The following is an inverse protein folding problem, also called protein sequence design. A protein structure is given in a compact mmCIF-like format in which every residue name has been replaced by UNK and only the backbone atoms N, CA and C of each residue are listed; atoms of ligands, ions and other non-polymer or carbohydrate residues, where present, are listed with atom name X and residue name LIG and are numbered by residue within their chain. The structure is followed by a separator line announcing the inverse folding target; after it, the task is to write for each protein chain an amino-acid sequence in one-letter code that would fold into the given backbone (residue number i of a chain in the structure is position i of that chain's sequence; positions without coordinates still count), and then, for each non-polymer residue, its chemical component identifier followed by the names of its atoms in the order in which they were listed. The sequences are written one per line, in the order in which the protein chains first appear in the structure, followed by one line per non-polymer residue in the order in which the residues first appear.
data_IF_764737383345
#
_entry.id   IF_764737383345
#
_cell.length_a   1.000
_cell.length_b   1.000
_cell.length_c   1.000
_cell.angle_alpha   90.00
_cell.angle_beta   90.00
_cell.angle_gamma   90.00
#
_symmetry.space_group_name_H-M   'P 1'
#
loop_
_entity.id
_entity.type
_entity.pdbx_description
1 polymer ?
#
# COMPACT_ATOMS: atom_id res chain seq x y z
N UNK A 1 34.06 8.60 18.24
CA UNK A 1 33.55 7.46 17.64
C UNK A 1 32.16 8.71 17.00
N UNK A 2 32.01 9.07 15.93
CA UNK A 2 31.26 10.30 15.45
C UNK A 2 29.54 9.55 15.26
N UNK A 3 28.77 9.04 16.35
CA UNK A 3 27.43 8.80 16.45
C UNK A 3 26.56 9.56 15.47
N UNK A 4 27.04 10.24 15.30
CA UNK A 4 26.42 11.46 14.22
C UNK A 4 26.31 10.37 12.31
N UNK A 5 27.00 9.93 12.57
CA UNK A 5 27.22 9.20 10.99
C UNK A 5 26.59 8.50 10.80
N UNK A 6 26.17 7.72 11.72
CA UNK A 6 25.67 6.23 11.69
C UNK A 6 24.04 6.44 11.39
N UNK A 7 22.97 7.57 12.55
CA UNK A 7 21.63 8.44 11.97
C UNK A 7 21.55 8.83 10.81
N UNK A 8 22.88 9.14 10.16
CA UNK A 8 22.54 9.51 8.60
C UNK A 8 22.14 8.31 7.39
N UNK A 9 22.64 7.47 7.84
CA UNK A 9 22.66 6.04 7.17
C UNK A 9 21.17 5.74 7.02
N UNK A 10 20.44 5.63 8.15
CA UNK A 10 19.26 5.08 8.06
C UNK A 10 17.95 5.56 7.12
N UNK A 11 17.97 6.81 6.83
CA UNK A 11 16.99 7.25 5.86
C UNK A 11 17.64 8.68 5.49
N UNK A 12 17.29 8.77 3.69
CA UNK A 12 17.52 10.29 3.02
C UNK A 12 16.72 11.21 2.94
N UNK A 13 16.68 12.32 3.08
CA UNK A 13 15.96 13.46 3.36
C UNK A 13 16.31 14.03 2.48
N UNK A 14 14.77 14.41 1.65
CA UNK A 14 14.46 15.96 0.75
C UNK A 14 14.23 17.06 1.50
N UNK A 15 14.56 18.56 1.24
CA UNK A 15 14.09 19.30 1.90
C UNK A 15 14.12 20.27 0.39
N UNK A 16 12.81 20.82 0.24
CA UNK A 16 12.34 22.04 -0.65
C UNK A 16 12.36 23.15 0.51
N UNK A 17 13.20 24.13 -0.55
CA UNK A 17 13.36 25.40 -0.12
C UNK A 17 12.78 26.77 -1.09
N UNK A 18 12.08 27.65 -0.69
CA UNK A 18 11.92 28.70 -0.96
C UNK A 18 12.58 29.67 -1.08
N UNK A 19 13.51 30.23 -1.26
CA UNK A 19 14.57 31.33 -1.05
C UNK A 19 14.25 32.99 -0.67
N UNK A 20 13.10 33.10 -0.61
CA UNK A 20 12.57 34.08 -0.41
C UNK A 20 12.11 34.63 0.90
N UNK A 21 10.90 33.09 1.41
CA UNK A 21 10.08 33.43 2.31
C UNK A 21 11.31 32.31 3.17
N UNK A 22 12.00 31.38 3.34
CA UNK A 22 13.03 30.81 3.40
C UNK A 22 11.64 29.32 4.07
N UNK A 23 10.26 29.29 3.69
CA UNK A 23 9.27 28.38 3.73
C UNK A 23 10.02 26.65 3.54
N UNK A 24 9.63 25.83 4.12
CA UNK A 24 10.71 24.72 3.70
C UNK A 24 9.69 23.54 3.60
N UNK A 25 9.53 22.55 2.91
CA UNK A 25 8.92 21.01 3.24
C UNK A 25 10.17 20.41 2.90
N UNK A 26 10.25 19.27 4.34
CA UNK A 26 11.46 18.46 4.40
C UNK A 26 10.21 16.84 4.39
N UNK A 27 10.77 15.91 3.66
CA UNK A 27 10.20 14.61 3.60
C UNK A 27 11.25 13.39 4.00
N UNK A 28 11.32 12.20 4.32
CA UNK A 28 12.07 11.21 4.66
C UNK A 28 11.49 10.13 3.88
N UNK A 29 12.87 9.30 3.25
CA UNK A 29 12.60 8.25 2.41
C UNK A 29 13.75 7.12 2.96
N UNK A 30 13.18 5.63 2.71
CA UNK A 30 13.97 4.79 2.53
C UNK A 30 15.09 4.64 2.23
N UNK A 31 15.40 5.71 0.83
CA UNK A 31 16.17 5.17 -0.21
C UNK A 31 16.53 6.70 -1.26
N UNK A 32 17.60 6.87 -1.41
CA UNK A 32 17.75 7.80 -2.25
C UNK A 32 17.76 6.84 -3.84
N UNK A 33 16.56 7.34 -4.36
CA UNK A 33 16.13 6.94 -5.95
C UNK A 33 15.37 8.18 -6.65
N UNK A 34 14.91 8.21 -7.84
CA UNK A 34 14.75 8.80 -8.83
C UNK A 34 13.26 8.88 -8.01
N UNK A 35 12.48 7.70 -7.85
CA UNK A 35 10.93 7.87 -7.75
C UNK A 35 10.62 8.50 -6.69
N UNK A 36 11.89 8.73 -5.17
CA UNK A 36 11.85 9.14 -3.81
C UNK A 36 11.53 10.90 -3.91
N UNK A 37 12.64 11.00 -5.21
CA UNK A 37 12.84 12.72 -5.91
C UNK A 37 11.50 13.09 -6.48
N UNK A 38 11.02 12.47 -7.23
CA UNK A 38 9.78 12.77 -7.47
C UNK A 38 8.45 13.05 -6.97
N UNK A 39 8.71 12.03 -5.81
CA UNK A 39 7.82 11.78 -4.91
C UNK A 39 6.97 12.76 -3.80
N UNK A 40 9.04 13.39 -3.65
CA UNK A 40 9.03 14.80 -2.40
C UNK A 40 8.50 15.84 -3.06
N UNK A 41 8.96 15.82 -4.48
CA UNK A 41 8.39 17.07 -5.22
C UNK A 41 6.88 17.26 -5.27
N UNK A 42 6.04 16.03 -5.15
CA UNK A 42 4.65 16.10 -5.32
C UNK A 42 3.54 16.66 -4.20
N UNK A 43 4.65 15.78 -3.02
CA UNK A 43 4.03 16.14 -1.46
C UNK A 43 4.45 18.01 -1.58
N UNK A 44 5.35 18.27 -1.39
CA UNK A 44 5.97 19.81 -1.13
C UNK A 44 4.78 20.84 -2.22
N UNK A 45 4.40 20.17 -3.57
CA UNK A 45 3.88 21.10 -4.08
C UNK A 45 2.22 20.69 -3.31
N UNK A 46 2.16 20.11 -3.35
CA UNK A 46 0.58 19.23 -2.52
C UNK A 46 1.18 20.36 -1.24
N UNK A 47 1.92 20.45 -0.07
CA UNK A 47 2.13 21.11 0.93
C UNK A 47 1.92 22.92 0.72
N UNK A 48 2.46 23.23 -0.12
CA UNK A 48 2.00 24.63 -0.66
C UNK A 48 1.03 24.80 -1.79
N UNK A 49 0.42 24.18 -1.93
CA UNK A 49 -0.90 24.17 -2.72
C UNK A 49 -0.48 25.01 -4.31
N UNK A 50 0.59 25.05 -4.64
CA UNK A 50 1.35 25.81 -5.40
C UNK A 50 2.72 24.87 -6.88
N UNK A 51 3.32 25.35 -7.60
CA UNK A 51 4.29 24.66 -8.44
C UNK A 51 4.84 26.11 -8.20
N UNK A 52 6.50 25.92 -8.19
CA UNK A 52 7.33 27.24 -8.82
C UNK A 52 7.82 26.54 -10.32
N UNK A 53 7.90 27.64 -10.92
CA UNK A 53 7.88 28.50 -12.21
C UNK A 53 9.83 27.54 -12.39
N UNK A 54 10.34 27.43 -11.63
CA UNK A 54 12.26 26.82 -11.50
C UNK A 54 12.77 26.70 -10.28
N UNK A 55 13.28 25.39 -10.33
CA UNK A 55 13.87 25.08 -9.48
C UNK A 55 15.30 24.73 -9.49
N UNK A 56 16.14 24.90 -8.26
CA UNK A 56 18.02 24.72 -8.88
C UNK A 56 18.07 23.50 -8.11
N UNK A 57 18.48 22.71 -8.56
CA UNK A 57 18.62 20.95 -8.40
C UNK A 57 19.78 21.32 -8.05
N UNK A 58 20.84 19.69 -7.08
CA UNK A 58 22.04 19.04 -7.13
C UNK A 58 22.09 18.61 -8.78
N UNK A 59 23.36 17.92 -8.61
CA UNK A 59 23.95 17.04 -9.30
C UNK A 59 23.83 15.48 -9.42
N UNK A 60 22.60 15.57 -8.75
CA UNK A 60 22.13 14.20 -8.05
C UNK A 60 22.23 12.97 -9.27
N UNK A 61 23.11 12.04 -9.33
CA UNK A 61 22.63 10.65 -9.96
C UNK A 61 21.29 10.19 -10.31
N UNK A 62 20.66 10.49 -9.34
CA UNK A 62 18.98 10.14 -9.26
C UNK A 62 18.42 11.08 -10.54
N UNK A 63 18.76 12.39 -10.59
CA UNK A 63 18.09 13.21 -11.75
C UNK A 63 18.82 13.02 -13.30
N UNK A 64 20.06 13.04 -13.06
CA UNK A 64 20.67 13.17 -14.44
C UNK A 64 21.80 12.54 -14.40
N UNK A 65 21.41 11.35 -15.57
CA UNK A 65 21.63 10.42 -15.74
C UNK A 65 23.14 10.67 -16.50
N UNK A 66 23.27 11.87 -16.93
CA UNK A 66 25.04 12.10 -18.11
C UNK A 66 25.09 13.25 -18.21
N UNK A 67 26.05 13.66 -17.60
CA UNK A 67 26.44 15.09 -18.32
C UNK A 67 27.27 15.07 -19.17
N UNK A 68 26.84 15.57 -20.44
CA UNK A 68 27.38 16.44 -22.08
C UNK A 68 28.95 16.53 -21.55
N UNK A 69 30.09 16.55 -22.65
CA UNK A 69 30.82 17.29 -22.67
C UNK A 69 30.89 18.85 -22.84
N UNK A 70 29.85 19.32 -23.42
CA UNK A 70 29.49 20.74 -23.54
C UNK A 70 28.85 21.55 -22.54
N UNK A 71 28.85 20.29 -21.67
CA UNK A 71 28.26 20.75 -19.92
C UNK A 71 26.51 20.94 -20.07
N UNK A 72 25.79 20.06 -21.01
CA UNK A 72 24.74 19.70 -21.28
C UNK A 72 23.97 18.37 -20.25
N UNK A 73 22.97 18.17 -19.66
CA UNK A 73 22.77 17.21 -18.97
C UNK A 73 21.76 16.29 -19.70
N UNK A 74 22.15 14.81 -20.06
CA UNK A 74 20.71 13.67 -20.44
C UNK A 74 20.09 13.65 -18.80
N UNK A 75 18.62 14.07 -18.61
CA UNK A 75 17.89 13.85 -17.28
C UNK A 75 17.68 12.28 -17.20
N UNK A 76 16.97 11.61 -16.06
CA UNK A 76 16.57 10.71 -16.37
C UNK A 76 15.16 10.19 -16.73
N UNK A 77 14.41 9.55 -17.24
CA UNK A 77 13.21 9.65 -18.24
C UNK A 77 12.30 9.79 -17.18
N UNK A 78 12.09 9.49 -16.07
CA UNK A 78 10.92 9.99 -14.96
C UNK A 78 11.40 10.89 -14.56
N UNK A 79 12.09 11.79 -14.20
CA UNK A 79 12.16 13.04 -13.96
C UNK A 79 12.07 14.13 -14.98
N UNK A 80 12.50 14.02 -16.51
CA UNK A 80 11.80 14.51 -17.86
C UNK A 80 10.21 14.60 -17.40
N UNK A 81 9.65 13.21 -17.39
CA UNK A 81 7.99 13.32 -17.47
C UNK A 81 7.54 14.53 -16.08
N UNK A 82 8.34 14.33 -14.83
CA UNK A 82 8.14 15.11 -14.22
C UNK A 82 8.20 16.73 -14.78
N UNK A 83 9.18 17.27 -14.74
CA UNK A 83 9.28 18.42 -15.08
C UNK A 83 8.36 19.06 -16.33
N UNK A 84 8.48 18.28 -17.11
CA UNK A 84 7.00 18.54 -18.05
C UNK A 84 5.66 18.42 -17.94
N UNK A 85 4.96 17.31 -17.03
CA UNK A 85 3.96 17.27 -16.12
C UNK A 85 3.55 18.95 -15.59
N UNK A 86 4.96 19.02 -14.75
CA UNK A 86 4.28 20.59 -14.13
C UNK A 86 4.61 21.59 -14.49
N UNK A 87 5.67 21.33 -15.20
CA UNK A 87 5.95 22.78 -16.59
C UNK A 87 7.11 23.56 -15.96
N UNK A 88 8.26 23.07 -14.82
CA UNK A 88 9.03 23.44 -14.52
C UNK A 88 10.45 23.43 -15.07
N UNK A 89 10.85 24.73 -15.35
CA UNK A 89 12.06 24.79 -15.25
C UNK A 89 13.14 24.50 -14.58
N UNK A 90 14.12 23.32 -15.22
CA UNK A 90 15.19 22.58 -14.44
C UNK A 90 16.28 24.01 -14.56
N UNK A 91 17.14 24.32 -13.00
CA UNK A 91 18.25 24.86 -13.31
C UNK A 91 19.49 24.33 -12.75
N UNK A 92 20.50 24.29 -12.75
CA UNK A 92 22.03 23.40 -11.54
C UNK A 92 22.57 24.13 -11.32
N UNK A 93 22.82 24.04 -10.33
CA UNK A 93 24.52 24.61 -10.00
C UNK A 93 25.17 24.29 -10.11
N UNK A 94 26.32 25.30 -10.35
CA UNK A 94 28.02 25.27 -10.82
C UNK A 94 28.54 24.44 -10.16
N UNK A 95 29.27 23.38 -11.27
CA UNK A 95 30.17 22.44 -10.38
C UNK A 95 31.06 23.19 -9.37
N UNK A 96 31.20 21.91 -8.29
CA UNK A 96 32.29 23.20 -7.58
C UNK A 96 32.32 23.98 -6.73
N UNK A 97 30.80 24.95 -6.99
CA UNK A 97 30.78 25.86 -6.29
C UNK A 97 29.81 26.02 -4.93
N UNK A 98 30.58 25.17 -4.04
CA UNK A 98 28.98 25.24 -2.40
C UNK A 98 28.35 26.70 -2.16
N UNK A 99 28.89 28.14 -2.67
CA UNK A 99 28.35 29.24 -2.55
C UNK A 99 26.59 29.09 -3.21
N UNK A 100 26.25 28.43 -4.60
CA UNK A 100 25.30 28.79 -5.15
C UNK A 100 24.03 28.31 -4.44
N UNK A 101 24.57 27.36 -3.16
CA UNK A 101 23.48 26.65 -2.18
C UNK A 101 23.57 27.10 -0.87
N UNK A 102 24.09 28.41 -0.51
CA UNK A 102 24.16 28.57 1.05
C UNK A 102 23.35 28.69 1.44
N UNK A 103 22.04 28.52 1.30
CA UNK A 103 20.76 28.82 2.22
C UNK A 103 19.82 27.39 2.37
N UNK A 104 20.13 26.73 1.91
CA UNK A 104 19.54 25.01 1.25
C UNK A 104 20.54 24.54 2.25
N UNK A 105 21.80 24.60 2.25
CA UNK A 105 23.02 23.96 3.27
C UNK A 105 22.34 24.36 4.67
N UNK A 106 22.13 25.42 5.11
CA UNK A 106 21.95 26.12 5.66
C UNK A 106 20.89 25.76 6.37
N UNK A 107 19.82 25.66 5.94
CA UNK A 107 18.00 25.26 5.98
C UNK A 107 18.34 23.49 6.57
N UNK A 108 19.05 22.45 5.57
CA UNK A 108 19.27 21.14 5.66
C UNK A 108 19.89 20.96 7.20
N UNK A 109 20.96 21.94 7.40
CA UNK A 109 21.74 22.18 8.82
C UNK A 109 20.54 21.96 9.93
N UNK A 110 19.80 23.16 9.65
CA UNK A 110 18.36 23.53 10.88
C UNK A 110 17.54 22.44 11.04
N UNK A 111 17.54 22.12 10.18
CA UNK A 111 15.94 20.89 10.13
C UNK A 111 16.70 20.13 10.23
N UNK A 112 18.29 19.51 10.37
CA UNK A 112 18.41 18.27 11.14
C UNK A 112 18.84 18.10 12.93
N UNK A 113 19.25 19.46 13.43
CA UNK A 113 19.32 20.17 14.59
C UNK A 113 17.88 20.37 15.33
N UNK A 114 16.85 20.86 14.54
CA UNK A 114 15.34 21.00 15.33
C UNK A 114 14.72 19.84 14.90
N UNK A 115 14.47 19.58 13.76
CA UNK A 115 13.47 18.16 13.62
C UNK A 115 13.69 16.90 13.89
N UNK A 116 15.11 16.65 14.34
CA UNK A 116 15.63 15.64 14.09
C UNK A 116 16.79 15.24 15.52
N UNK A 117 16.85 16.02 16.43
CA UNK A 117 17.42 15.99 17.39
C UNK A 117 16.11 16.31 18.50
N UNK A 118 16.05 15.38 19.60
CA UNK A 118 16.88 13.91 19.12
C UNK A 118 15.66 12.92 18.31
N UNK A 119 16.38 11.42 17.71
CA UNK A 119 15.99 11.54 16.78
C UNK A 119 14.23 10.67 17.16
N UNK A 120 13.45 11.01 16.33
CA UNK A 120 11.73 10.76 16.68
C UNK A 120 11.83 9.25 16.19
N UNK A 121 10.91 8.43 17.47
CA UNK A 121 10.67 6.77 17.25
C UNK A 121 9.23 7.05 16.21
N UNK A 122 9.10 6.24 15.05
CA UNK A 122 7.75 5.96 14.42
C UNK A 122 7.25 4.83 14.13
N UNK A 123 6.55 4.55 13.95
CA UNK A 123 5.56 3.19 13.63
C UNK A 123 5.73 2.79 11.89
N UNK A 124 5.92 3.93 11.51
CA UNK A 124 5.56 3.81 9.24
C UNK A 124 6.15 5.40 8.98
N UNK A 125 6.61 4.93 7.94
CA UNK A 125 7.04 6.43 7.34
C UNK A 125 5.97 7.49 7.22
N UNK A 126 4.99 7.24 6.81
CA UNK A 126 3.98 8.07 6.49
C UNK A 126 3.38 8.62 8.01
N UNK A 127 3.73 8.03 8.92
CA UNK A 127 3.81 8.43 10.65
C UNK A 127 5.01 9.89 10.52
N UNK A 128 6.07 9.42 10.34
CA UNK A 128 7.17 10.47 10.25
C UNK A 128 7.06 11.31 9.72
N UNK A 129 6.35 11.37 8.29
CA UNK A 129 6.25 12.40 6.81
C UNK A 129 5.29 13.41 7.11
N UNK A 130 4.19 12.89 8.24
CA UNK A 130 3.04 13.43 8.99
C UNK A 130 3.86 14.32 10.22
N UNK A 131 4.61 14.04 10.87
CA UNK A 131 5.12 14.56 12.04
C UNK A 131 6.02 15.62 11.44
N UNK A 132 6.65 15.28 10.24
CA UNK A 132 8.22 16.38 9.39
C UNK A 132 7.16 17.84 8.84
N UNK A 133 5.83 17.51 8.10
CA UNK A 133 5.28 18.53 7.66
C UNK A 133 4.59 19.24 8.22
N UNK A 134 4.34 18.90 9.73
CA UNK A 134 3.63 19.02 10.89
C UNK A 134 4.97 20.45 11.63
N UNK A 135 6.37 20.19 11.75
CA UNK A 135 7.39 20.50 11.90
C UNK A 135 7.51 21.81 11.02
N UNK A 136 7.64 21.71 9.60
CA UNK A 136 7.58 22.46 8.60
C UNK A 136 6.05 23.93 8.84
N UNK A 137 5.19 23.15 9.28
CA UNK A 137 3.91 24.77 9.35
C UNK A 137 4.51 25.16 10.51
N UNK A 138 4.94 24.98 11.72
CA UNK A 138 4.88 25.25 13.08
C UNK A 138 6.18 26.47 12.18
N UNK A 139 7.46 26.02 11.70
CA UNK A 139 8.12 26.90 11.18
C UNK A 139 7.60 27.67 10.67
N UNK A 140 6.60 28.40 9.73
CA UNK A 140 5.77 29.20 9.50
C UNK A 140 5.70 30.06 9.81
N UNK A 141 5.66 30.30 11.84
CA UNK A 141 5.39 30.90 12.72
C UNK A 141 6.87 31.59 13.22
N UNK A 142 7.58 30.89 12.77
CA UNK A 142 9.15 32.00 13.11
C UNK A 142 9.16 32.90 12.13
N UNK A 143 9.48 34.08 13.13
CA UNK A 143 10.30 35.16 12.20
C UNK A 143 11.70 35.39 12.46
N UNK A 144 12.61 35.57 11.08
CA UNK A 144 14.11 35.32 10.80
C UNK A 144 14.58 36.64 11.18
N UNK A 145 15.78 36.53 11.52
CA UNK A 145 16.50 37.28 12.14
C UNK A 145 16.52 38.49 10.99
N UNK A 146 16.63 39.54 11.50
CA UNK A 146 16.54 41.09 10.43
C UNK A 146 15.36 41.32 9.95
N UNK A 147 14.49 40.31 10.14
CA UNK A 147 12.80 40.49 9.19
C UNK A 147 11.74 40.77 10.09
N UNK A 148 10.74 41.68 10.03
CA UNK A 148 9.83 41.92 10.49
C UNK A 148 8.71 41.03 10.40
N UNK A 149 8.63 40.22 9.38
CA UNK A 149 7.58 39.34 9.46
C UNK A 149 7.54 38.15 9.53
N UNK A 150 6.90 37.24 9.90
CA UNK A 150 6.87 35.73 9.92
C UNK A 150 6.96 34.70 8.86
N UNK A 151 7.65 33.66 8.53
CA UNK A 151 7.98 32.95 7.23
C UNK A 151 6.83 32.85 6.40
N UNK A 152 5.64 32.63 7.34
CA UNK A 152 4.18 32.11 6.36
C UNK A 152 3.67 33.47 6.06
N UNK A 153 3.49 34.74 6.67
CA UNK A 153 3.15 36.21 5.51
C UNK A 153 4.33 36.00 4.41
N UNK A 154 5.42 35.81 4.46
CA UNK A 154 6.19 36.42 3.46
C UNK A 154 5.90 35.08 2.27
N UNK A 155 5.67 33.70 2.65
CA UNK A 155 5.39 32.32 1.87
C UNK A 155 3.52 32.87 0.72
N UNK A 156 2.90 34.21 1.58
CA UNK A 156 2.15 34.28 0.71
C UNK A 156 2.46 35.11 -0.77
N UNK A 157 3.57 36.11 -0.80
CA UNK A 157 3.90 36.45 -2.17
C UNK A 157 4.76 35.23 -2.84
N UNK A 158 5.53 34.66 -2.23
CA UNK A 158 5.98 33.31 -2.96
C UNK A 158 4.57 32.66 -3.52
N UNK A 159 3.96 32.09 -3.01
CA UNK A 159 2.83 31.58 -3.49
C UNK A 159 1.88 32.38 -4.88
N UNK A 160 1.93 33.64 -4.84
CA UNK A 160 1.15 34.44 -5.79
C UNK A 160 2.22 34.60 -7.11
N UNK A 161 3.50 34.68 -6.96
CA UNK A 161 3.91 34.14 -8.30
C UNK A 161 3.98 32.60 -8.87
N UNK A 162 3.80 31.86 -7.75
CA UNK A 162 3.69 30.25 -7.94
C UNK A 162 2.59 29.32 -8.94
N UNK A 163 2.60 28.74 -9.91
CA UNK A 163 1.50 28.23 -10.90
C UNK A 163 0.56 27.25 -9.80
N UNK A 164 -1.15 27.22 -10.12
CA UNK A 164 -2.01 26.18 -9.60
C UNK A 164 -1.38 24.78 -9.66
N UNK A 165 -1.89 24.14 -8.80
CA UNK A 165 -1.54 22.69 -9.17
C UNK A 165 -1.94 21.99 -10.47
N UNK A 166 -1.79 21.30 -11.16
CA UNK A 166 -2.32 20.42 -12.12
C UNK A 166 -3.71 19.73 -11.77
N UNK A 167 -4.66 18.94 -12.16
CA UNK A 167 -5.94 18.44 -12.21
C UNK A 167 -5.39 16.71 -11.71
N UNK A 168 -4.72 16.42 -11.56
CA UNK A 168 -4.22 15.32 -11.02
C UNK A 168 -2.46 15.56 -10.98
N UNK A 169 -1.91 14.67 -9.93
CA UNK A 169 -0.32 14.28 -9.47
C UNK A 169 0.55 13.59 -10.93
N UNK A 170 1.09 13.87 -10.74
CA UNK A 170 2.34 13.00 -11.70
C UNK A 170 2.41 11.79 -11.17
N UNK A 171 2.34 10.62 -11.85
CA UNK A 171 2.56 9.51 -11.34
C UNK A 171 3.93 8.93 -10.67
N UNK A 172 5.08 9.18 -9.76
CA UNK A 172 6.14 8.96 -9.56
C UNK A 172 6.70 7.35 -9.37
N UNK A 173 6.40 6.47 -10.47
CA UNK A 173 6.96 5.50 -10.33
C UNK A 173 7.63 5.04 -11.29
N UNK A 174 8.92 4.38 -11.07
CA UNK A 174 9.94 3.36 -12.05
C UNK A 174 9.14 2.63 -12.95
N UNK A 175 8.77 2.80 -13.88
CA UNK A 175 8.34 1.75 -14.73
C UNK A 175 9.24 0.52 -15.71
N UNK A 176 8.74 -0.68 -15.67
CA UNK A 176 9.59 -2.03 -15.77
C UNK A 176 8.69 -3.10 -16.20
N UNK A 177 8.84 -3.76 -16.98
CA UNK A 177 8.47 -5.11 -17.82
C UNK A 177 9.16 -6.16 -17.28
N UNK A 178 8.35 -7.16 -17.31
CA UNK A 178 8.79 -8.82 -16.87
C UNK A 178 7.67 -10.01 -17.37
N UNK A 179 8.88 -10.69 -16.90
CA UNK A 179 8.13 -12.45 -17.23
C UNK A 179 7.99 -13.11 -16.34
N UNK A 180 6.34 -13.55 -15.76
CA UNK A 180 6.43 -14.32 -14.52
C UNK A 180 7.15 -15.81 -14.89
N UNK A 181 7.85 -16.30 -13.88
CA UNK A 181 8.66 -17.26 -13.82
C UNK A 181 7.77 -18.49 -13.49
N UNK A 182 7.62 -19.49 -13.50
CA UNK A 182 7.05 -21.10 -13.59
C UNK A 182 7.07 -21.29 -11.51
N UNK A 183 7.69 -20.30 -10.66
CA UNK A 183 7.57 -20.12 -9.56
C UNK A 183 6.44 -19.26 -9.05
N UNK A 184 5.73 -18.37 -10.11
CA UNK A 184 5.00 -17.18 -9.47
C UNK A 184 5.54 -16.09 -9.45
N UNK A 185 7.11 -15.83 -9.88
CA UNK A 185 7.46 -14.81 -9.44
C UNK A 185 8.02 -14.06 -10.26
N UNK A 186 7.72 -12.62 -10.25
CA UNK A 186 8.26 -11.23 -11.39
C UNK A 186 9.87 -10.85 -10.48
N UNK A 187 10.61 -10.79 -11.56
CA UNK A 187 11.43 -9.91 -10.98
C UNK A 187 12.04 -8.35 -11.26
N UNK A 188 11.85 -7.75 -10.19
CA UNK A 188 12.19 -6.31 -10.46
C UNK A 188 13.56 -5.77 -9.39
N UNK A 189 14.27 -5.09 -10.69
CA UNK A 189 15.90 -4.93 -9.91
C UNK A 189 16.17 -6.20 -9.15
N UNK A 190 17.00 -6.16 -7.86
CA UNK A 190 17.29 -7.68 -7.17
C UNK A 190 16.49 -8.70 -6.43
N UNK A 191 14.93 -8.18 -6.40
CA UNK A 191 14.17 -8.48 -5.83
C UNK A 191 13.13 -9.14 -6.40
N UNK A 192 12.39 -10.95 -6.28
CA UNK A 192 11.58 -11.42 -6.31
C UNK A 192 10.34 -11.41 -6.08
N UNK A 193 9.43 -10.72 -6.96
CA UNK A 193 8.05 -10.42 -5.95
C UNK A 193 6.58 -11.37 -6.67
N UNK A 194 6.06 -11.96 -5.68
CA UNK A 194 4.83 -13.35 -6.24
C UNK A 194 3.77 -12.42 -6.71
N UNK A 195 2.92 -13.27 -7.75
CA UNK A 195 1.87 -12.92 -8.18
C UNK A 195 1.12 -14.38 -8.73
N UNK A 196 -0.05 -14.18 -8.32
CA UNK A 196 -0.99 -15.39 -8.62
C UNK A 196 -0.61 -16.63 -9.77
N UNK A 197 -0.71 -17.46 -8.91
CA UNK A 197 -0.55 -18.84 -10.00
C UNK A 197 -0.89 -18.94 -11.26
N UNK A 198 -2.61 -18.21 -11.54
CA UNK A 198 -2.69 -18.20 -12.47
C UNK A 198 -2.17 -17.49 -13.91
N UNK A 199 -1.43 -16.63 -13.40
CA UNK A 199 -0.52 -15.70 -14.23
C UNK A 199 1.29 -16.33 -14.93
N UNK A 200 1.37 -17.72 -14.19
CA UNK A 200 2.82 -18.22 -14.82
C UNK A 200 3.05 -18.22 -16.45
N UNK A 201 4.19 -17.58 -16.47
CA UNK A 201 4.72 -17.50 -18.11
C UNK A 201 4.17 -16.07 -18.86
N UNK A 202 3.31 -15.34 -18.45
CA UNK A 202 2.95 -14.49 -18.48
C UNK A 202 3.90 -12.96 -18.75
N UNK A 203 3.79 -11.79 -19.48
CA UNK A 203 4.10 -10.85 -19.59
C UNK A 203 3.24 -10.13 -18.49
N UNK A 204 4.35 -9.41 -17.64
CA UNK A 204 3.52 -7.91 -16.83
C UNK A 204 4.61 -6.85 -16.78
N UNK A 205 3.82 -5.94 -16.45
CA UNK A 205 4.08 -4.66 -16.48
C UNK A 205 4.40 -4.47 -15.18
N UNK A 206 4.98 -3.43 -14.35
CA UNK A 206 5.38 -3.03 -12.67
C UNK A 206 5.57 -1.70 -12.73
N UNK A 207 4.98 -1.15 -12.11
CA UNK A 207 4.94 0.50 -11.56
C UNK A 207 5.69 0.22 -10.21
N UNK A 208 6.57 0.49 -9.74
CA UNK A 208 7.46 0.92 -8.59
C UNK A 208 7.71 1.98 -7.77
N UNK A 209 6.63 2.23 -7.04
CA UNK A 209 6.89 3.34 -5.92
C UNK A 209 7.77 3.71 -4.93
N UNK A 210 7.97 4.26 -4.53
CA UNK A 210 8.57 4.40 -2.82
C UNK A 210 8.96 3.40 -2.05
N UNK A 211 6.94 3.06 -1.36
CA UNK A 211 6.83 1.98 -0.04
C UNK A 211 6.43 0.71 -1.22
N UNK A 212 5.51 1.18 -2.80
CA UNK A 212 4.78 -0.13 -3.27
C UNK A 212 5.62 -0.73 -4.67
N UNK A 213 5.09 -1.88 -4.35
CA UNK A 213 5.84 -2.41 -6.32
C UNK A 213 4.24 -2.85 -6.48
N UNK A 214 3.60 -2.40 -7.72
CA UNK A 214 2.39 -2.90 -8.14
C UNK A 214 2.99 -3.56 -9.71
N UNK A 215 2.19 -4.85 -10.09
CA UNK A 215 2.52 -5.67 -10.84
C UNK A 215 1.14 -5.95 -11.13
N UNK A 216 1.00 -5.46 -13.20
CA UNK A 216 -0.30 -5.59 -13.71
C UNK A 216 -0.13 -6.60 -14.75
N UNK A 217 -1.08 -7.19 -15.26
CA UNK A 217 -1.55 -8.01 -16.51
C UNK A 217 -2.57 -7.71 -17.49
N UNK A 218 -2.21 -7.57 -19.03
CA UNK A 218 -3.41 -7.14 -19.45
C UNK A 218 -4.22 -5.56 -19.26
N UNK A 219 -3.69 -4.58 -18.26
CA UNK A 219 -4.57 -3.60 -18.12
C UNK A 219 -4.99 -3.67 -16.89
N UNK A 220 -5.01 -4.74 -16.09
CA UNK A 220 -5.51 -5.60 -14.64
C UNK A 220 -3.99 -5.15 -13.54
N UNK A 221 -4.34 -5.11 -12.18
CA UNK A 221 -3.80 -4.98 -11.30
C UNK A 221 -3.80 -6.47 -10.62
N UNK A 222 -2.55 -7.00 -10.81
CA UNK A 222 -2.86 -8.47 -10.87
C UNK A 222 -2.27 -8.71 -8.77
N UNK A 223 -1.34 -7.87 -8.73
CA UNK A 223 -0.31 -8.17 -7.37
C UNK A 223 0.01 -6.41 -6.81
N UNK A 224 0.00 -6.08 -5.51
CA UNK A 224 0.69 -5.29 -5.17
C UNK A 224 2.04 -5.85 -3.83
N UNK A 225 3.18 -5.22 -3.63
CA UNK A 225 3.36 -5.78 -2.69
C UNK A 225 4.02 -4.50 -1.74
N UNK A 226 4.73 -4.71 -0.73
CA UNK A 226 5.44 -3.54 0.14
C UNK A 226 6.69 -3.47 -0.55
N UNK A 227 7.14 -2.07 -0.88
CA UNK A 227 8.81 -2.66 -1.89
C UNK A 227 9.93 -3.22 -0.63
N UNK A 228 10.44 -4.33 -1.07
CA UNK A 228 11.62 -4.37 -0.69
C UNK A 228 13.09 -3.89 -0.81
N UNK A 229 13.93 -2.99 0.21
CA UNK A 229 14.95 -1.88 0.22
C UNK A 229 16.29 -3.33 0.03
N UNK A 230 16.37 -4.43 0.68
CA UNK A 230 17.05 -5.46 0.32
C UNK A 230 17.48 -6.00 -0.64
N UNK A 231 18.69 -6.48 -0.79
CA UNK A 231 18.45 -7.50 -2.20
C UNK A 231 18.74 -8.88 -1.75
N UNK A 232 17.80 -9.35 -2.89
CA UNK A 232 18.10 -11.17 -3.12
C UNK A 232 17.05 -11.46 -2.59
N UNK A 233 15.75 -10.96 -2.11
CA UNK A 233 14.80 -11.23 -1.50
C UNK A 233 13.98 -11.88 -2.45
N UNK A 234 12.87 -12.50 -1.22
CA UNK A 234 12.02 -13.35 -2.13
C UNK A 234 10.33 -12.90 -1.31
N UNK A 235 9.87 -11.35 -1.73
CA UNK A 235 8.56 -11.01 -1.48
C UNK A 235 7.48 -11.99 -1.70
N UNK A 236 6.64 -13.14 -0.98
CA UNK A 236 5.85 -14.00 -1.20
C UNK A 236 4.37 -12.86 -0.01
N UNK A 237 3.23 -13.28 -1.71
CA UNK A 237 1.76 -12.95 -1.17
C UNK A 237 1.84 -14.34 -0.70
N UNK A 238 1.09 -15.33 0.66
CA UNK A 238 0.46 -16.96 0.54
C UNK A 238 -0.84 -16.85 -0.52
N UNK A 239 -1.94 -16.29 -0.36
CA UNK A 239 -2.75 -16.08 -1.56
C UNK A 239 -2.58 -16.15 -2.65
N UNK A 240 -1.66 -16.21 -3.33
CA UNK A 240 -1.10 -16.04 -4.60
C UNK A 240 -1.00 -17.56 -4.93
N UNK A 241 -0.65 -18.44 -3.50
CA UNK A 241 -0.54 -20.07 -4.41
C UNK A 241 -1.46 -21.07 -3.53
N UNK A 242 -2.24 -20.16 -3.00
CA UNK A 242 -3.89 -20.82 -2.02
C UNK A 242 -3.83 -22.40 -3.14
N UNK A 243 -4.29 -21.42 -4.27
CA UNK A 243 -5.28 -22.46 -5.70
C UNK A 243 -4.35 -23.68 -5.58
N UNK A 244 -2.55 -24.20 -6.02
CA UNK A 244 -1.87 -24.80 -6.01
C UNK A 244 -1.42 -25.69 -4.75
N UNK A 245 -1.98 -24.84 -3.76
CA UNK A 245 -1.34 -26.01 -2.51
C UNK A 245 -3.12 -26.52 -2.15
N UNK A 246 -4.58 -26.00 -2.91
CA UNK A 246 -5.72 -26.91 -2.86
C UNK A 246 -5.78 -28.24 -3.13
N UNK A 247 -4.58 -28.10 -4.62
CA UNK A 247 -4.41 -28.95 -5.12
C UNK A 247 -3.28 -30.09 -4.59
N UNK A 248 -2.48 -29.78 -4.16
CA UNK A 248 -1.14 -30.18 -4.19
C UNK A 248 -1.08 -30.11 -2.41
N UNK A 249 -2.21 -30.35 -1.55
CA UNK A 249 -2.60 -30.64 0.01
C UNK A 249 -0.83 -31.53 0.58
N UNK A 250 -0.26 -31.77 0.09
CA UNK A 250 1.05 -32.71 0.71
C UNK A 250 2.33 -31.82 0.97
N UNK A 251 1.97 -30.58 -0.09
CA UNK A 251 3.13 -29.57 0.09
C UNK A 251 3.04 -28.13 1.03
N UNK A 252 1.76 -28.10 1.42
CA UNK A 252 1.33 -27.10 1.99
C UNK A 252 1.58 -26.41 3.49
N UNK A 253 2.65 -27.57 4.08
CA UNK A 253 3.21 -27.34 5.71
C UNK A 253 4.67 -27.25 5.67
N UNK A 254 4.87 -27.17 3.75
CA UNK A 254 6.32 -27.47 3.61
C UNK A 254 6.83 -26.15 2.99
N UNK A 255 5.38 -24.94 2.60
CA UNK A 255 5.77 -24.52 1.14
C UNK A 255 6.25 -23.45 1.68
N UNK A 256 7.31 -22.56 1.19
CA UNK A 256 8.02 -21.62 1.29
C UNK A 256 7.29 -20.08 1.52
N UNK A 257 6.12 -20.15 0.49
CA UNK A 257 5.14 -18.71 0.64
C UNK A 257 4.17 -19.29 1.57
N UNK A 258 4.14 -19.45 2.53
CA UNK A 258 3.24 -19.72 3.75
C UNK A 258 4.08 -19.38 5.20
N UNK A 259 5.69 -19.33 4.97
CA UNK A 259 6.50 -19.27 6.32
C UNK A 259 6.54 -17.96 6.66
N UNK A 260 6.12 -18.27 7.93
CA UNK A 260 5.84 -16.26 8.45
C UNK A 260 4.66 -16.04 8.07
N UNK A 261 3.42 -16.53 7.40
CA UNK A 261 2.50 -15.83 7.04
C UNK A 261 1.38 -16.11 8.83
N UNK A 262 1.23 -15.22 9.14
CA UNK A 262 0.99 -14.85 10.56
C UNK A 262 -0.61 -14.61 10.60
N UNK A 263 -1.31 -15.41 11.38
CA UNK A 263 -2.79 -15.67 11.10
C UNK A 263 -3.32 -15.69 12.53
N UNK A 264 -4.72 -15.27 12.71
CA UNK A 264 -5.28 -15.25 13.76
C UNK A 264 -5.30 -16.64 14.41
N UNK A 265 -5.30 -17.09 16.20
CA UNK A 265 -4.94 -18.37 16.26
C UNK A 265 -6.47 -19.18 16.03
N UNK A 266 -7.44 -18.32 15.99
CA UNK A 266 -8.90 -19.24 15.49
C UNK A 266 -8.78 -19.95 14.02
N UNK A 267 -7.91 -19.66 13.06
CA UNK A 267 -7.67 -20.23 12.06
C UNK A 267 -7.11 -21.54 11.95
N UNK A 268 -5.68 -21.27 13.35
CA UNK A 268 -5.12 -22.97 13.84
C UNK A 268 -5.94 -23.58 14.08
N UNK A 269 -6.64 -23.08 15.01
CA UNK A 269 -7.96 -24.12 16.14
C UNK A 269 -8.89 -24.96 14.84
N UNK A 270 -9.33 -23.65 13.49
CA UNK A 270 -10.36 -24.31 12.88
C UNK A 270 -10.14 -24.92 11.75
N UNK A 271 -8.63 -25.15 11.79
CA UNK A 271 -7.51 -26.15 10.76
C UNK A 271 -7.15 -27.81 11.81
N UNK A 272 -6.96 -27.34 13.09
CA UNK A 272 -6.79 -28.91 13.86
C UNK A 272 -8.95 -29.19 13.54
N UNK A 273 -9.68 -28.65 14.05
CA UNK A 273 -11.07 -29.00 13.83
C UNK A 273 -11.19 -29.91 12.87
N UNK A 274 -10.52 -29.33 11.78
CA UNK A 274 -11.42 -29.72 10.17
C UNK A 274 -10.31 -30.87 10.08
N UNK A 275 -9.26 -31.05 10.26
CA UNK A 275 -8.41 -32.16 9.90
C UNK A 275 -8.59 -33.09 10.50
N UNK A 276 -9.12 -33.28 11.79
CA UNK A 276 -9.59 -34.12 12.67
C UNK A 276 -11.24 -35.47 12.98
N UNK A 277 -11.47 -33.95 12.45
CA UNK A 277 -13.46 -34.37 11.38
C UNK A 277 -12.98 -35.09 10.87
N UNK A 278 -12.37 -34.64 9.83
CA UNK A 278 -12.56 -35.08 7.83
C UNK A 278 -11.42 -35.59 7.61
N UNK A 279 -9.63 -35.55 8.08
CA UNK A 279 -8.72 -36.10 7.61
C UNK A 279 -8.18 -35.37 6.38
N UNK A 280 -7.79 -35.73 5.08
CA UNK A 280 -7.54 -35.30 4.06
C UNK A 280 -8.21 -34.25 3.73
N UNK A 281 -9.67 -34.26 3.98
CA UNK A 281 -10.79 -33.58 3.20
C UNK A 281 -10.91 -32.26 4.05
N UNK A 282 -10.73 -32.17 5.53
CA UNK A 282 -11.27 -31.42 6.78
C UNK A 282 -8.95 -30.51 5.82
N UNK A 283 -8.25 -30.24 5.74
CA UNK A 283 -7.21 -29.91 5.24
C UNK A 283 -7.27 -29.45 3.66
N UNK A 284 -8.30 -29.98 2.62
CA UNK A 284 -8.73 -29.40 1.84
C UNK A 284 -9.43 -28.16 2.06
N UNK A 285 -10.85 -28.28 3.00
CA UNK A 285 -11.98 -26.91 3.07
C UNK A 285 -11.18 -25.77 3.88
N UNK A 286 -10.11 -26.37 4.91
CA UNK A 286 -9.47 -25.36 5.48
C UNK A 286 -8.61 -24.33 4.14
N UNK A 287 -7.90 -24.83 3.39
CA UNK A 287 -7.25 -24.27 2.07
C UNK A 287 -8.54 -23.36 1.49
N UNK A 288 -9.71 -24.11 1.13
CA UNK A 288 -10.94 -23.00 0.06
C UNK A 288 -11.04 -22.35 1.17
N UNK A 289 -11.05 -22.40 2.96
CA UNK A 289 -11.47 -21.39 3.77
C UNK A 289 -10.83 -20.03 3.32
N UNK A 290 -8.99 -20.46 3.69
CA UNK A 290 -8.13 -19.32 3.29
C UNK A 290 -8.48 -18.73 2.04
N UNK A 291 -8.59 -19.55 1.13
CA UNK A 291 -8.79 -18.73 -0.53
C UNK A 291 -9.80 -17.30 -0.47
N UNK A 292 -10.68 -17.81 0.20
CA UNK A 292 -11.56 -16.93 0.51
C UNK A 292 -11.43 -15.46 0.83
N UNK A 293 -9.85 -15.52 1.11
CA UNK A 293 -9.04 -13.99 1.52
C UNK A 293 -8.50 -13.58 -0.20
N UNK A 294 -8.73 -14.39 -1.24
CA UNK A 294 -8.92 -13.72 -2.41
C UNK A 294 -9.60 -12.47 -2.86
N UNK A 295 -10.68 -12.73 -2.36
CA UNK A 295 -11.79 -11.99 -2.78
C UNK A 295 -12.00 -10.76 -0.96
N UNK A 296 -12.25 -11.70 0.05
CA UNK A 296 -12.48 -10.93 1.12
C UNK A 296 -11.38 -10.47 2.25
N UNK A 297 -11.73 -9.62 3.19
CA UNK A 297 -10.61 -8.95 3.76
C UNK A 297 -10.23 -10.23 5.19
N UNK A 298 -8.77 -10.13 6.02
CA UNK A 298 -8.74 -11.15 7.02
C UNK A 298 -9.62 -10.95 8.08
N UNK A 299 -9.98 -9.55 8.21
CA UNK A 299 -10.84 -9.17 9.39
C UNK A 299 -12.09 -9.80 9.49
N UNK A 300 -12.71 -9.70 8.06
CA UNK A 300 -14.33 -10.08 8.12
C UNK A 300 -13.93 -11.58 7.21
N UNK A 301 -13.54 -12.60 7.02
CA UNK A 301 -13.37 -14.01 7.17
C UNK A 301 -12.82 -14.07 8.84
N UNK A 302 -11.79 -13.18 9.24
CA UNK A 302 -11.44 -13.78 10.82
C UNK A 302 -12.74 -13.92 11.90
N UNK A 303 -13.31 -12.81 11.92
CA UNK A 303 -14.94 -12.53 12.19
C UNK A 303 -16.06 -13.81 11.77
N UNK A 304 -16.38 -14.18 10.73
CA UNK A 304 -16.94 -15.39 10.27
C UNK A 304 -16.16 -16.75 11.06
N UNK A 305 -15.32 -17.25 11.09
CA UNK A 305 -14.20 -18.37 11.51
C UNK A 305 -14.88 -18.09 12.94
N UNK A 306 -14.39 -17.16 13.65
CA UNK A 306 -14.56 -17.26 15.07
C UNK A 306 -16.15 -17.60 15.36
N UNK A 307 -17.25 -16.72 14.80
CA UNK A 307 -18.34 -17.02 14.97
C UNK A 307 -18.67 -18.70 14.48
N UNK A 308 -18.14 -19.54 14.00
CA UNK A 308 -17.92 -20.45 13.17
C UNK A 308 -17.95 -21.81 14.21
N UNK A 309 -17.22 -21.16 15.00
CA UNK A 309 -16.34 -22.13 15.85
C UNK A 309 -17.37 -21.85 17.09
N UNK A 310 -17.70 -20.95 17.40
CA UNK A 310 -18.73 -20.94 18.75
C UNK A 310 -19.61 -21.25 18.19
N UNK A 311 -20.14 -21.35 17.08
CA UNK A 311 -21.79 -22.29 16.69
C UNK A 311 -21.25 -23.86 16.29
N UNK A 312 -19.93 -24.37 16.17
CA UNK A 312 -19.48 -25.77 16.14
C UNK A 312 -19.81 -26.33 14.58
N UNK A 313 -19.64 -25.06 13.49
CA UNK A 313 -19.96 -24.96 11.97
C UNK A 313 -18.89 -24.88 11.87
N UNK A 314 -18.37 -26.05 11.55
CA UNK A 314 -16.39 -26.10 11.09
C UNK A 314 -16.57 -26.56 9.41
N UNK A 315 -17.23 -26.62 8.70
CA UNK A 315 -17.22 -26.82 7.26
C UNK A 315 -17.16 -25.25 6.86
N UNK A 316 -16.21 -25.55 5.51
CA UNK A 316 -16.03 -24.78 4.30
C UNK A 316 -17.67 -23.70 4.02
N UNK A 317 -18.63 -24.33 3.69
CA UNK A 317 -19.59 -23.86 3.39
C UNK A 317 -20.53 -22.90 4.54
N UNK A 318 -20.31 -23.42 6.00
CA UNK A 318 -20.59 -22.60 6.90
C UNK A 318 -19.71 -21.91 7.36
N UNK A 319 -18.84 -21.39 7.34
CA UNK A 319 -17.32 -20.45 7.13
C UNK A 319 -17.99 -19.42 5.98
N UNK A 320 -18.07 -19.68 5.11
CA UNK A 320 -18.26 -18.98 3.67
C UNK A 320 -19.96 -18.51 4.17
N UNK A 321 -20.89 -18.97 3.80
CA UNK A 321 -22.35 -18.77 4.72
C UNK A 321 -22.18 -17.51 5.94
N UNK A 322 -21.49 -17.75 6.78
CA UNK A 322 -21.17 -16.63 7.77
C UNK A 322 -20.50 -15.50 7.03
N UNK A 323 -19.91 -15.85 6.23
CA UNK A 323 -18.82 -14.30 5.75
C UNK A 323 -19.90 -14.08 5.00
N UNK A 324 -20.48 -14.18 3.57
CA UNK A 324 -20.97 -13.50 3.13
C UNK A 324 -22.78 -12.91 3.26
N UNK A 325 -22.84 -13.51 4.82
CA UNK A 325 -24.18 -12.87 5.71
C UNK A 325 -23.47 -11.35 6.44
N UNK A 326 -22.10 -11.63 6.43
CA UNK A 326 -21.41 -10.25 7.30
C UNK A 326 -21.15 -9.65 6.35
N UNK A 327 -20.98 -9.46 5.31
CA UNK A 327 -20.45 -8.48 3.72
C UNK A 327 -22.06 -8.00 3.72
N UNK A 328 -22.59 -9.28 3.23
CA UNK A 328 -23.88 -8.94 2.54
C UNK A 328 -24.61 -8.65 3.66
N UNK A 329 -24.55 -7.10 4.11
CA UNK A 329 -25.92 -6.48 4.61
C UNK A 329 -26.98 -7.31 4.35
N UNK A 330 -27.37 -7.77 4.87
CA UNK A 330 -28.96 -7.81 4.33
C UNK A 330 -30.25 -7.00 4.25
N UNK A 331 -30.41 -6.82 3.90
CA UNK A 331 -31.43 -5.18 3.66
C UNK A 331 -32.38 -5.65 4.58
N UNK A 332 -32.42 -4.55 5.35
CA UNK A 332 -33.18 -4.37 6.79
C UNK A 332 -34.72 -4.77 6.43
N UNK A 333 -35.39 -5.83 7.28
CA UNK A 333 -36.39 -6.89 6.70
C UNK A 333 -37.67 -5.21 6.42
N UNK A 334 -37.69 -5.99 5.29
CA UNK A 334 -39.20 -5.23 4.57
C UNK A 334 -40.38 -4.55 6.12
N UNK A 335 -40.46 -3.33 6.42
CA UNK A 335 -41.33 -3.28 7.37
C UNK A 335 -42.91 -3.30 6.92
N UNK A 336 -43.53 -4.51 6.72
CA UNK A 336 -44.80 -4.57 5.93
C UNK A 336 -45.89 -3.56 6.44
N UNK A 337 -46.07 -3.28 7.30
CA UNK A 337 -46.21 -2.04 8.33
C UNK A 337 -46.64 -0.71 7.00
N UNK A 338 -45.33 -0.42 6.46
CA UNK A 338 -45.58 0.16 5.37
C UNK A 338 -46.10 0.05 3.94
N UNK A 339 -46.71 -1.43 3.77
CA UNK A 339 -47.24 -1.91 3.25
C UNK A 339 -48.79 -2.24 2.90
N UNK A 340 -49.68 -1.32 3.70
CA UNK A 340 -51.34 -1.65 4.22
C UNK A 340 -52.03 -2.53 3.05
N UNK A 341 -51.41 -2.70 1.84
CA UNK A 341 -52.10 -3.08 0.91
C UNK A 341 -51.72 -4.59 0.46
N UNK A 342 -51.02 -4.51 1.14
CA UNK A 342 -49.75 -6.22 1.50
C UNK A 342 -50.74 -7.72 1.92
N UNK A 343 -51.46 -8.93 2.01
CA UNK A 343 -52.37 -9.34 2.21
C UNK A 343 -51.29 -10.19 3.43
N UNK A 344 -51.50 -9.63 4.47
CA UNK A 344 -51.02 -11.03 5.90
C UNK A 344 -51.00 -11.64 6.12
N UNK A 345 -50.36 -12.66 5.07
CA UNK A 345 -50.65 -13.94 5.38
C UNK A 345 -49.40 -15.03 6.10
N UNK A 346 -50.06 -15.11 7.25
CA UNK A 346 -49.32 -16.10 8.38
C UNK A 346 -48.88 -17.53 7.31
N UNK A 347 -47.61 -18.20 7.32
CA UNK A 347 -47.61 -19.59 6.62
C UNK A 347 -47.64 -20.34 8.27
N UNK A 348 -48.26 -21.47 8.21
CA UNK A 348 -48.17 -22.20 9.26
C UNK A 348 -46.60 -22.92 9.05
N UNK A 349 -46.12 -22.93 10.70
CA UNK A 349 -44.68 -23.93 10.52
C UNK A 349 -45.36 -25.12 10.25
N UNK A 350 -44.76 -25.64 8.91
CA UNK A 350 -45.47 -27.32 9.26
C UNK A 350 -44.68 -28.07 10.53
N UNK A 351 -45.12 -28.51 10.77
CA UNK A 351 -44.86 -29.59 12.26
C UNK A 351 -44.41 -31.46 11.68
N UNK A 352 -43.56 -31.48 12.24
CA UNK A 352 -42.96 -32.80 11.68
C UNK A 352 -44.31 -33.92 11.85
N UNK A 353 -44.83 -33.90 12.68
CA UNK A 353 -46.34 -34.50 13.03
C UNK A 353 -47.12 -34.82 11.71
N UNK A 354 -47.30 -33.38 10.90
CA UNK A 354 -48.02 -33.43 9.80
C UNK A 354 -47.55 -34.19 8.64
N UNK A 355 -46.18 -35.07 8.86
CA UNK A 355 -45.63 -35.63 7.78
C UNK A 355 -45.92 -37.14 8.57
N UNK A 356 -45.96 -37.13 9.47
CA UNK A 356 -46.10 -39.16 9.64
C UNK A 356 -47.59 -39.59 9.27
N UNK A 357 -48.29 -38.48 8.96
CA UNK A 357 -49.55 -39.16 8.70
C UNK A 357 -49.37 -39.79 7.19
N UNK A 358 -48.57 -39.19 6.43
CA UNK A 358 -48.41 -39.79 5.29
C UNK A 358 -47.47 -41.33 5.59
N UNK A 359 -46.81 -41.80 6.11
CA UNK A 359 -46.04 -43.00 6.65
C UNK A 359 -47.07 -43.60 7.08
N UNK A 360 -47.93 -43.88 7.18
CA UNK A 360 -48.65 -44.64 7.61
C UNK A 360 -50.32 -44.93 7.17
N UNK A 361 -50.35 -44.30 5.87
CA UNK A 361 -51.59 -44.86 5.06
C UNK A 361 -51.17 -46.01 3.81
N UNK A 362 -49.76 -46.02 3.70
CA UNK A 362 -49.55 -47.31 2.80
C UNK A 362 -49.32 -48.70 3.89
N UNK A 363 -50.07 -49.00 4.85
CA UNK A 363 -50.36 -50.15 5.77
C UNK A 363 -51.37 -50.72 5.28
N UNK A 364 -52.22 -50.52 4.98
CA UNK A 364 -54.22 -51.01 4.77
C UNK A 364 -54.35 -50.98 3.70
N UNK A 365 -53.12 -51.27 2.27
CA UNK A 365 -54.16 -51.89 1.15
C UNK A 365 -53.08 -52.68 0.66
N UNK A 366 -52.61 -53.77 1.39
CA UNK A 366 -52.02 -54.78 1.27
C UNK A 366 -52.52 -55.74 1.89
N UNK A 367 -53.69 -56.35 2.40
CA UNK A 367 -54.38 -57.15 2.55
C UNK A 367 -55.89 -57.54 1.89
#
# INVERSE_FOLDING_TARGET
LDRSSAASDVYKRQVLDLPHSDACYVRAYPAAVAEAWVDGHIHAFAFFGAVPQSIVYDNDRCLVAKILPDGTRKRAALFSGFLSHYLIRDRYGRPGKGNDKGNVEGLVGYCRRNFMVPLPEFATWEAFNLWLEEQCRKRQQDVLRGEGETIGERLQRDLAEMRSLPASPFDACDQDTGRVSSQSLVRYKTNDYSVPVAFAHQDVWIRAYVHDVVIGCRGEVIARHPRCWDRDELIFNPIHYLPLLEQKLNAFDQAAPLQGWELPEEFATLRRLMEARMNRHGRREYVQVLRLLETFDLADLHAAVKQALQMGAIGFDAVKHLLLCRVEHRPPRLDLDCYPYLPRTTVDKTRPGSYMRLLSSDAEDAA
#
